data_IF_628976633639
#
_entry.id   IF_628976633639
#
_cell.length_a   1.000
_cell.length_b   1.000
_cell.length_c   1.000
_cell.angle_alpha   90.00
_cell.angle_beta   90.00
_cell.angle_gamma   90.00
#
_symmetry.space_group_name_H-M   'P 1'
#
loop_
_entity.id
_entity.type
_entity.pdbx_description
1 polymer ?
#
# COMPACT_ATOMS: atom_id res chain seq x y z
N UNK A 1 -18.72 7.62 23.62
CA UNK A 1 -18.84 6.15 24.95
C UNK A 1 -17.37 6.05 25.02
N UNK A 2 -16.43 6.47 26.97
CA UNK A 2 -15.13 5.93 26.44
C UNK A 2 -15.14 5.12 26.15
N UNK A 3 -13.78 4.65 25.75
CA UNK A 3 -13.01 3.49 25.95
C UNK A 3 -11.78 3.77 26.53
N UNK A 4 -11.55 3.45 27.86
CA UNK A 4 -10.44 2.89 28.33
C UNK A 4 -9.98 1.79 28.03
N UNK A 5 -8.26 2.04 28.37
CA UNK A 5 -7.84 0.42 28.00
C UNK A 5 -6.87 0.19 27.31
N UNK A 6 -5.56 0.13 27.16
CA UNK A 6 -4.09 0.02 26.04
C UNK A 6 -4.89 -0.89 25.28
N UNK A 7 -4.64 -0.43 23.99
CA UNK A 7 -4.05 -1.54 23.20
C UNK A 7 -3.55 -0.23 22.03
N UNK A 8 -2.13 -0.68 21.66
CA UNK A 8 -1.42 -0.25 20.45
C UNK A 8 -1.77 0.00 19.50
N UNK A 9 -2.22 0.73 18.77
CA UNK A 9 -2.62 1.32 17.30
C UNK A 9 -2.06 1.86 16.69
N UNK A 10 -1.25 1.57 16.02
CA UNK A 10 0.02 1.67 15.39
C UNK A 10 -0.61 0.89 14.06
N UNK A 11 -1.36 1.46 13.13
CA UNK A 11 -1.23 0.96 11.42
C UNK A 11 -2.26 1.61 11.10
N UNK A 12 -1.49 3.26 10.64
CA UNK A 12 -2.02 3.73 9.67
C UNK A 12 -0.95 3.95 8.41
N UNK A 13 -1.38 3.19 7.46
CA UNK A 13 -0.26 3.32 6.22
C UNK A 13 -0.81 4.31 5.40
N UNK A 14 -0.89 5.78 6.07
CA UNK A 14 -1.08 6.80 5.44
C UNK A 14 0.67 7.56 5.30
N UNK A 15 1.64 7.45 6.67
CA UNK A 15 2.58 7.78 6.58
C UNK A 15 3.27 6.99 7.58
N UNK A 16 3.89 5.76 7.14
CA UNK A 16 4.66 5.42 8.05
C UNK A 16 6.14 6.32 8.12
N UNK A 17 5.41 7.55 8.67
CA UNK A 17 6.73 9.02 9.18
C UNK A 17 8.33 8.26 8.84
N UNK A 18 8.88 8.72 7.71
CA UNK A 18 10.35 8.30 7.29
C UNK A 18 10.99 8.31 8.54
N UNK A 19 10.53 9.04 9.81
CA UNK A 19 11.00 9.19 11.16
C UNK A 19 10.52 7.88 11.52
N UNK A 20 9.45 7.16 11.62
CA UNK A 20 9.63 5.73 12.70
C UNK A 20 10.27 4.86 12.03
N UNK A 21 10.84 4.71 10.90
CA UNK A 21 11.46 3.94 10.06
C UNK A 21 12.66 3.89 10.36
N UNK A 22 13.31 5.29 10.14
CA UNK A 22 14.26 5.78 10.83
C UNK A 22 14.93 6.12 12.47
N UNK A 23 13.84 5.82 12.91
CA UNK A 23 13.84 5.45 14.72
C UNK A 23 13.75 4.04 15.11
N UNK A 24 13.39 3.65 14.05
CA UNK A 24 13.21 1.75 14.22
C UNK A 24 14.71 1.29 13.38
N UNK A 25 15.14 1.93 12.86
CA UNK A 25 16.03 1.71 11.38
C UNK A 25 15.71 0.63 11.02
N UNK A 26 14.33 0.42 10.58
CA UNK A 26 14.10 -0.33 9.25
C UNK A 26 13.92 0.64 8.14
N UNK A 27 14.39 0.14 6.27
CA UNK A 27 14.30 0.39 5.77
C UNK A 27 13.51 -0.08 4.88
N UNK A 28 12.06 -0.15 4.60
CA UNK A 28 11.58 -0.59 3.39
C UNK A 28 11.37 0.01 2.03
N UNK A 29 11.39 -0.96 0.80
CA UNK A 29 11.24 -0.42 -0.60
C UNK A 29 9.91 -1.05 -0.85
N UNK A 30 9.07 -0.28 -1.52
CA UNK A 30 8.18 -0.30 -2.24
C UNK A 30 8.31 -1.00 -3.84
N UNK A 31 7.25 -2.07 -4.44
CA UNK A 31 8.21 -2.70 -5.45
C UNK A 31 6.72 -3.25 -6.14
N UNK A 32 6.54 -2.90 -7.43
CA UNK A 32 5.42 -2.98 -8.32
C UNK A 32 5.80 -4.04 -9.72
N UNK A 33 7.21 -5.02 -9.38
CA UNK A 33 7.22 -5.81 -10.65
C UNK A 33 8.91 -6.86 -9.34
N UNK A 34 9.13 -7.84 -10.06
CA UNK A 34 9.99 -8.82 -10.14
C UNK A 34 11.63 -8.03 -9.97
N UNK A 35 11.55 -7.11 -10.73
CA UNK A 35 12.77 -7.02 -11.22
C UNK A 35 13.26 -5.40 -10.01
N UNK A 36 12.00 -4.97 -9.84
CA UNK A 36 12.52 -3.99 -8.50
C UNK A 36 12.40 -4.84 -7.33
N UNK A 37 12.17 -6.05 -7.33
CA UNK A 37 12.52 -6.95 -5.97
C UNK A 37 13.98 -7.38 -5.94
N UNK A 38 14.33 -7.44 -7.16
CA UNK A 38 15.67 -8.19 -7.25
C UNK A 38 16.76 -7.19 -6.51
N UNK A 39 16.36 -5.89 -7.76
CA UNK A 39 17.04 -4.25 -7.12
C UNK A 39 16.93 -3.97 -5.54
N UNK A 40 15.37 -4.48 -5.10
CA UNK A 40 15.69 -4.34 -3.87
C UNK A 40 16.65 -5.31 -2.59
N UNK A 41 16.94 -6.53 -3.09
CA UNK A 41 17.67 -7.43 -2.32
C UNK A 41 19.00 -7.21 -2.44
N UNK A 42 19.52 -6.44 -3.58
CA UNK A 42 21.16 -5.94 -3.77
C UNK A 42 21.13 -4.36 -3.23
N UNK A 43 20.43 -3.60 -2.45
CA UNK A 43 20.49 -2.60 -2.02
C UNK A 43 20.45 -2.76 -0.22
N UNK A 44 20.35 -4.45 0.19
CA UNK A 44 20.14 -4.64 1.46
C UNK A 44 18.66 -3.98 2.59
N UNK A 45 17.56 -4.24 1.87
CA UNK A 45 16.10 -3.42 2.35
C UNK A 45 15.80 -4.66 3.87
N UNK A 46 15.39 -3.78 4.86
CA UNK A 46 15.12 -4.65 5.35
C UNK A 46 13.77 -5.38 5.52
N UNK A 47 12.60 -5.01 4.59
CA UNK A 47 11.31 -5.17 4.16
C UNK A 47 11.05 -4.55 2.38
N UNK A 48 10.35 -5.70 2.17
CA UNK A 48 9.60 -5.07 0.86
C UNK A 48 8.21 -5.46 0.88
N UNK A 49 7.93 -4.05 0.56
CA UNK A 49 6.40 -3.47 0.14
C UNK A 49 5.70 -3.85 -1.20
N UNK A 50 5.02 -5.37 -1.36
CA UNK A 50 4.63 -5.66 -2.92
C UNK A 50 3.40 -4.55 -3.08
N UNK A 51 3.34 -3.52 -4.14
CA UNK A 51 2.26 -3.22 -4.37
C UNK A 51 1.38 -3.63 -5.90
N UNK A 52 0.12 -4.06 -5.77
CA UNK A 52 -0.33 -4.46 -6.65
C UNK A 52 -1.03 -3.25 -7.41
N UNK A 53 -1.90 -3.63 -8.35
CA UNK A 53 -2.25 -2.38 -9.71
C UNK A 53 -3.40 -1.96 -8.85
N UNK A 54 -4.21 -2.55 -7.87
CA UNK A 54 -5.28 -2.36 -7.15
C UNK A 54 -5.23 -1.28 -6.13
N UNK A 55 -3.61 -0.44 -5.79
CA UNK A 55 -3.61 0.37 -4.91
C UNK A 55 -4.09 1.94 -5.24
N UNK A 56 -4.14 2.83 -4.43
CA UNK A 56 -4.87 3.96 -4.94
C UNK A 56 -3.01 4.86 -4.47
N UNK A 57 -3.51 6.38 -5.10
CA UNK A 57 -2.56 7.18 -5.44
C UNK A 57 -1.53 6.60 -6.09
N UNK A 58 -0.09 7.10 -5.95
CA UNK A 58 0.65 6.49 -6.80
C UNK A 58 1.42 5.20 -7.03
N UNK A 59 0.90 4.76 -8.60
CA UNK A 59 1.02 3.45 -8.29
C UNK A 59 2.07 2.66 -9.07
N UNK A 60 3.28 1.95 -8.82
CA UNK A 60 4.55 1.25 -9.60
C UNK A 60 3.95 -0.23 -9.98
N UNK A 61 3.10 -0.55 -9.25
CA UNK A 61 2.68 -2.17 -9.88
C UNK A 61 1.76 -2.11 -11.20
N UNK A 62 2.61 -2.60 -12.35
CA UNK A 62 1.17 -2.72 -13.61
C UNK A 62 0.70 -4.68 -13.12
N UNK A 63 1.06 -5.42 -12.44
CA UNK A 63 0.43 -6.82 -12.09
C UNK A 63 -0.53 -6.75 -11.05
N UNK A 64 -1.57 -7.43 -10.90
CA UNK A 64 -2.43 -7.10 -9.72
C UNK A 64 -1.80 -8.34 -8.47
N UNK A 65 -2.27 -7.63 -7.11
CA UNK A 65 -1.51 -7.91 -6.32
C UNK A 65 -0.93 -9.59 -5.72
N UNK A 66 -2.63 -10.45 -6.04
CA UNK A 66 -2.45 -11.70 -6.14
C UNK A 66 -2.04 -12.37 -6.93
N UNK A 67 -0.79 -12.13 -8.56
CA UNK A 67 -0.20 -12.85 -8.97
C UNK A 67 1.27 -12.10 -8.56
N UNK A 68 1.03 -10.86 -8.59
CA UNK A 68 2.69 -10.75 -8.18
C UNK A 68 3.14 -10.78 -6.75
N UNK A 69 2.43 -11.32 -5.72
CA UNK A 69 2.88 -11.58 -4.47
C UNK A 69 3.44 -12.74 -4.56
N UNK A 70 2.82 -13.75 -4.39
CA UNK A 70 3.68 -14.87 -4.14
C UNK A 70 5.12 -14.80 -5.03
N UNK A 71 5.35 -14.71 -6.36
CA UNK A 71 6.02 -14.50 -6.99
C UNK A 71 7.67 -13.97 -6.30
N UNK A 72 7.14 -12.76 -5.48
CA UNK A 72 8.10 -12.10 -4.58
C UNK A 72 8.28 -12.45 -3.65
N UNK A 73 7.23 -13.14 -2.79
CA UNK A 73 7.93 -14.03 -1.83
C UNK A 73 8.88 -15.03 -1.66
N UNK A 74 8.80 -16.03 -2.87
CA UNK A 74 9.79 -16.83 -3.17
C UNK A 74 11.21 -16.79 -3.83
N UNK A 75 10.94 -15.08 -4.55
CA UNK A 75 12.05 -14.49 -4.61
C UNK A 75 12.53 -14.08 -3.78
N UNK A 76 12.13 -13.58 -2.65
CA UNK A 76 13.12 -12.60 -1.45
C UNK A 76 13.06 -13.80 -0.17
N UNK A 77 12.33 -15.20 -0.32
CA UNK A 77 12.45 -16.42 0.35
C UNK A 77 13.83 -16.85 1.17
N UNK A 78 14.95 -17.10 -0.15
CA UNK A 78 16.21 -17.53 0.73
C UNK A 78 16.72 -16.42 0.95
N UNK A 79 16.34 -14.86 1.01
CA UNK A 79 17.23 -13.56 1.94
C UNK A 79 16.85 -13.53 3.06
N UNK A 80 15.73 -14.32 3.36
CA UNK A 80 15.10 -13.58 5.02
C UNK A 80 14.39 -12.26 5.34
N UNK A 81 13.86 -11.74 3.76
CA UNK A 81 13.54 -10.30 3.74
C UNK A 81 12.30 -10.54 4.26
N UNK A 82 11.48 -10.31 4.73
CA UNK A 82 10.05 -9.91 4.83
C UNK A 82 9.22 -9.20 3.77
N UNK A 83 8.29 -9.80 3.65
CA UNK A 83 6.86 -9.08 2.17
C UNK A 83 5.93 -8.88 2.73
N UNK A 84 5.53 -7.36 2.52
CA UNK A 84 4.40 -6.95 2.68
C UNK A 84 3.25 -6.53 1.64
N UNK A 85 2.14 -6.59 1.60
CA UNK A 85 1.24 -6.54 0.50
C UNK A 85 0.46 -5.68 0.87
N UNK A 86 0.36 -4.66 -0.50
CA UNK A 86 -0.53 -3.34 -0.29
C UNK A 86 -1.21 -3.85 -1.90
N UNK A 87 -2.88 -3.25 -1.97
CA UNK A 87 -2.89 -3.32 -3.04
C UNK A 87 -4.39 -3.65 -2.36
N UNK A 88 -6.16 -3.38 -2.86
CA UNK A 88 -6.68 -4.08 -3.14
C UNK A 88 -7.71 -4.62 -1.27
N UNK A 89 -6.82 -4.41 -0.25
CA UNK A 89 -6.63 -5.16 0.79
C UNK A 89 -7.87 -4.31 1.56
N UNK A 90 -9.18 -4.57 2.15
CA UNK A 90 -9.96 -3.99 2.50
C UNK A 90 -10.40 -4.47 4.05
N UNK A 91 -10.02 -5.84 4.34
CA UNK A 91 -11.00 -6.59 5.39
C UNK A 91 -10.33 -7.78 5.46
N UNK A 92 -10.57 -8.45 6.45
CA UNK A 92 -10.43 -9.68 7.42
C UNK A 92 -9.95 -10.77 5.88
N UNK A 93 -10.42 -10.76 4.92
CA UNK A 93 -10.30 -11.66 3.57
C UNK A 93 -9.36 -11.17 3.19
N UNK A 94 -9.43 -9.92 2.72
CA UNK A 94 -7.43 -9.96 1.77
C UNK A 94 -6.45 -10.13 3.02
N UNK A 95 -6.57 -9.93 3.97
CA UNK A 95 -5.84 -10.01 5.17
C UNK A 95 -5.44 -11.56 5.04
N UNK A 96 -6.52 -12.36 5.35
CA UNK A 96 -6.21 -13.81 5.12
C UNK A 96 -5.20 -14.14 3.88
N UNK A 97 -5.46 -13.93 2.32
CA UNK A 97 -5.58 -14.21 1.41
C UNK A 97 -3.96 -14.02 1.27
N UNK A 98 -3.28 -12.63 2.08
CA UNK A 98 -2.27 -12.07 1.81
C UNK A 98 -1.25 -13.20 2.54
N UNK A 99 -1.84 -13.19 3.20
CA UNK A 99 -0.96 -14.20 4.53
C UNK A 99 -0.97 -15.52 3.76
N UNK A 100 -1.70 -15.87 3.05
CA UNK A 100 -1.90 -17.15 2.84
C UNK A 100 -0.56 -17.53 1.36
N UNK A 101 -0.75 -15.75 1.20
CA UNK A 101 0.01 -16.07 -0.48
C UNK A 101 1.58 -15.87 0.27
N UNK A 102 2.01 -15.86 1.73
CA UNK A 102 3.43 -15.85 2.32
C UNK A 102 3.66 -14.07 2.89
N UNK A 103 2.89 -13.53 2.76
CA UNK A 103 3.05 -11.72 3.39
C UNK A 103 3.74 -12.59 4.49
N UNK A 104 4.09 -11.33 5.17
CA UNK A 104 4.10 -11.44 6.63
C UNK A 104 3.61 -10.23 7.55
N UNK A 105 2.36 -9.36 6.65
CA UNK A 105 1.61 -8.46 6.94
C UNK A 105 1.04 -7.48 5.61
N UNK A 106 0.00 -6.52 5.76
CA UNK A 106 -0.62 -6.02 4.95
C UNK A 106 -0.43 -4.00 5.34
N UNK A 107 -0.20 -3.56 4.32
CA UNK A 107 -0.68 -2.47 4.24
C UNK A 107 -1.80 -1.75 4.00
N UNK A 108 -2.22 -1.24 4.31
CA UNK A 108 -3.58 -0.56 3.44
C UNK A 108 -3.93 1.31 3.59
N UNK A 109 -3.81 1.59 2.85
CA UNK A 109 -4.40 3.18 2.47
C UNK A 109 -5.79 3.38 2.18
N UNK A 110 -6.70 3.10 1.46
CA UNK A 110 -7.98 3.62 1.51
C UNK A 110 -9.03 3.41 2.58
N UNK A 111 -9.29 1.96 2.70
CA UNK A 111 -9.60 1.59 4.52
C UNK A 111 -9.52 2.44 5.31
N UNK A 112 -7.91 3.16 5.63
CA UNK A 112 -7.64 4.32 7.00
C UNK A 112 -8.40 5.25 6.42
N UNK A 113 -8.18 5.49 5.36
CA UNK A 113 -8.57 7.14 4.44
C UNK A 113 -10.14 7.55 5.40
N UNK A 114 -10.85 6.43 5.27
CA UNK A 114 -12.50 6.46 5.66
C UNK A 114 -12.64 6.06 7.33
N UNK A 115 -11.88 6.30 8.04
CA UNK A 115 -11.82 5.97 9.86
C UNK A 115 -12.10 7.35 10.04
N UNK A 116 -12.88 7.48 11.84
CA UNK A 116 -12.87 8.78 12.20
C UNK A 116 -11.74 9.86 12.27
N UNK A 117 -10.35 9.25 12.56
CA UNK A 117 -9.73 9.65 13.08
C UNK A 117 -8.80 10.42 11.82
N UNK A 118 -8.97 9.93 10.49
CA UNK A 118 -8.43 10.44 9.43
C UNK A 118 -8.54 11.53 9.21
N UNK A 119 -7.94 12.86 8.82
CA UNK A 119 -7.91 14.05 8.19
C UNK A 119 -8.53 14.46 7.13
N UNK A 120 -9.04 13.45 6.22
CA UNK A 120 -8.67 13.47 4.96
C UNK A 120 -10.26 14.42 4.97
N UNK A 121 -10.83 15.07 3.85
CA UNK A 121 -11.55 16.21 4.05
C UNK A 121 -13.22 15.28 4.05
N UNK A 122 -14.32 15.83 5.14
CA UNK A 122 -15.53 14.62 4.94
C UNK A 122 -16.39 14.31 3.72
N UNK A 123 -16.29 15.62 2.71
CA UNK A 123 -16.44 15.18 1.03
C UNK A 123 -15.45 14.11 0.59
N UNK A 124 -14.25 14.21 0.68
CA UNK A 124 -13.55 12.53 0.32
C UNK A 124 -13.89 11.38 0.94
N UNK A 125 -14.23 11.69 2.27
CA UNK A 125 -14.56 10.11 3.17
C UNK A 125 -15.94 9.79 2.38
N UNK A 126 -17.12 10.64 2.57
CA UNK A 126 -18.33 10.30 1.80
C UNK A 126 -18.12 9.79 0.58
N UNK A 127 -17.49 10.49 -0.18
CA UNK A 127 -17.29 10.25 -1.78
C UNK A 127 -16.72 8.75 -2.12
N UNK A 128 -15.69 8.74 -1.06
CA UNK A 128 -15.15 7.34 -1.45
C UNK A 128 -15.62 5.91 -1.22
N UNK A 129 -16.94 6.32 -0.18
CA UNK A 129 -17.80 5.46 -0.36
C UNK A 129 -19.40 5.15 -1.45
N UNK A 130 -19.13 6.22 -1.42
CA UNK A 130 -20.41 6.72 -2.38
C UNK A 130 -20.46 5.93 -4.30
N UNK A 131 -18.92 6.03 -4.41
CA UNK A 131 -18.35 5.95 -5.86
C UNK A 131 -18.01 4.22 -5.69
N UNK A 132 -17.69 3.74 -6.81
CA UNK A 132 -17.60 2.16 -7.33
C UNK A 132 -16.67 2.23 -8.34
N UNK A 133 -16.15 3.16 -8.60
CA UNK A 133 -15.38 3.30 -9.76
C UNK A 133 -13.64 4.08 -9.67
N UNK A 134 -13.06 4.23 -10.01
CA UNK A 134 -11.76 4.58 -10.15
C UNK A 134 -10.79 4.47 -11.73
N UNK A 135 -10.38 5.15 -11.48
CA UNK A 135 -9.36 5.56 -12.88
C UNK A 135 -8.08 5.23 -12.96
N UNK A 136 -6.76 4.52 -13.51
CA UNK A 136 -5.88 5.08 -13.73
C UNK A 136 -5.53 5.78 -14.55
N UNK A 137 -4.70 7.34 -14.31
CA UNK A 137 -4.32 8.19 -14.53
C UNK A 137 -3.03 8.64 -14.53
N UNK A 138 -2.77 9.68 -15.34
CA UNK A 138 -1.30 10.40 -16.01
C UNK A 138 -1.68 11.98 -15.29
N UNK A 139 -2.92 12.15 -15.25
CA UNK A 139 -3.14 13.73 -15.17
C UNK A 139 -2.70 14.55 -13.68
N UNK A 140 -2.53 13.53 -13.08
CA UNK A 140 -2.17 14.12 -11.55
C UNK A 140 -0.62 13.82 -11.40
N UNK A 141 0.22 15.03 -11.16
CA UNK A 141 1.44 15.01 -11.11
C UNK A 141 2.75 15.23 -12.42
N UNK A 142 2.41 15.00 -13.45
CA UNK A 142 2.75 15.67 -14.92
C UNK A 142 3.51 16.77 -14.79
N UNK A 143 3.16 17.82 -14.12
CA UNK A 143 4.26 18.73 -14.18
C UNK A 143 5.61 18.33 -13.55
N UNK A 144 5.62 17.57 -12.15
CA UNK A 144 6.68 17.42 -11.12
C UNK A 144 7.33 15.63 -11.23
N UNK A 145 6.43 14.94 -11.91
CA UNK A 145 6.30 13.28 -11.64
C UNK A 145 5.89 13.16 -12.99
N UNK A 146 6.95 13.29 -14.00
CA UNK A 146 6.28 12.51 -15.37
C UNK A 146 6.55 11.03 -15.40
N UNK A 147 5.22 10.38 -16.03
CA UNK A 147 5.36 8.47 -15.91
C UNK A 147 4.87 8.37 -14.41
N UNK A 148 4.32 8.87 -13.85
CA UNK A 148 4.45 8.16 -12.62
C UNK A 148 2.70 8.40 -12.41
N UNK A 149 1.48 7.21 -12.86
CA UNK A 149 0.43 7.06 -13.21
C UNK A 149 -0.12 6.82 -11.45
N UNK A 150 -1.28 7.54 -11.23
CA UNK A 150 -2.46 7.51 -9.97
C UNK A 150 -3.38 6.97 -10.24
N UNK A 151 -4.33 5.58 -9.25
CA UNK A 151 -5.27 5.09 -9.27
C UNK A 151 -6.24 6.36 -8.42
N UNK A 152 -7.05 7.13 -8.69
CA UNK A 152 -8.03 8.02 -8.04
C UNK A 152 -9.82 7.61 -8.62
N UNK A 153 -10.25 7.95 -7.76
CA UNK A 153 -11.59 7.94 -7.76
C UNK A 153 -12.04 8.56 -9.10
N UNK A 154 -12.96 8.09 -9.58
CA UNK A 154 -13.14 8.69 -11.43
C UNK A 154 -14.51 9.84 -10.67
N UNK A 155 -14.33 11.19 -11.10
CA UNK A 155 -14.93 12.10 -10.91
C UNK A 155 -14.88 12.90 -12.18
N UNK A 156 -16.02 13.74 -12.22
CA UNK A 156 -16.88 15.03 -13.40
C UNK A 156 -15.62 15.86 -13.50
N UNK A 157 -14.21 15.99 -13.08
CA UNK A 157 -13.63 16.68 -13.51
C UNK A 157 -12.36 16.57 -14.13
N UNK A 158 -12.38 14.87 -14.41
CA UNK A 158 -11.46 14.41 -15.87
C UNK A 158 -11.83 13.25 -16.51
#
# INVERSE_FOLDING_TARGET
>A
MEVKGGMMVYFICIVLSLRLYHELNVNPLKVGSLEEAKKAINVGVDAIIVQGREAGGHVIGQEGLISLLPRVVDLVGDHGIPVIAAGGIVDARGYVAALALGAKGICMGTRFLATHESYAHPTYKRKLIEYDKTEYTDVFGRARWPGAPHRVLQTPFF
#
